data_IF_221896707796
#
_entry.id   IF_221896707796
#
_cell.length_a   1.000
_cell.length_b   1.000
_cell.length_c   1.000
_cell.angle_alpha   90.00
_cell.angle_beta   90.00
_cell.angle_gamma   90.00
#
_symmetry.space_group_name_H-M   'P 1'
#
loop_
_entity.id
_entity.type
_entity.pdbx_description
1 polymer ?
#
# COMPACT_ATOMS: atom_id res chain seq x y z
N UNK A 1 -11.91 -5.06 -2.58
CA UNK A 1 -11.55 -3.83 -2.49
C UNK A 1 -11.77 -3.48 -0.94
N UNK A 2 -10.85 -2.62 -0.52
CA UNK A 2 -10.24 -1.49 0.19
C UNK A 2 -10.29 -0.36 0.54
N UNK A 3 -10.48 0.51 1.76
CA UNK A 3 -10.49 2.04 2.37
C UNK A 3 -8.92 2.92 2.43
N UNK A 4 -8.13 2.07 2.83
CA UNK A 4 -6.95 2.53 3.27
C UNK A 4 -6.79 2.97 4.44
N UNK A 5 -7.60 2.79 5.51
CA UNK A 5 -7.46 2.99 6.55
C UNK A 5 -6.73 1.70 7.09
N UNK A 6 -5.67 2.08 7.83
CA UNK A 6 -4.79 0.89 8.17
C UNK A 6 -4.90 0.80 9.52
N UNK A 7 -5.55 -0.17 10.31
CA UNK A 7 -5.20 -0.01 11.75
C UNK A 7 -4.43 -1.29 12.40
N UNK A 8 -3.80 -2.14 11.73
CA UNK A 8 -2.56 -2.86 12.17
C UNK A 8 -1.66 -3.14 11.13
N UNK A 9 -0.51 -3.32 11.64
CA UNK A 9 0.47 -4.01 10.96
C UNK A 9 0.60 -5.22 11.15
N UNK A 10 1.52 -5.89 10.32
CA UNK A 10 2.14 -7.28 10.54
C UNK A 10 3.94 -7.22 10.53
N UNK A 11 4.08 -8.30 10.63
CA UNK A 11 5.73 -8.59 10.36
C UNK A 11 5.84 -9.74 9.84
N UNK A 12 6.83 -9.32 8.57
CA UNK A 12 7.52 -10.80 7.94
C UNK A 12 8.08 -11.67 8.88
N UNK A 13 7.92 -12.93 9.26
CA UNK A 13 8.30 -14.03 9.67
C UNK A 13 9.32 -14.68 9.09
N UNK A 14 9.06 -15.03 7.78
CA UNK A 14 9.19 -16.12 6.89
C UNK A 14 8.97 -15.65 4.95
N UNK A 15 9.84 -16.24 4.46
CA UNK A 15 9.86 -16.16 2.68
C UNK A 15 10.55 -16.84 2.41
N UNK A 16 9.47 -17.88 1.72
CA UNK A 16 10.04 -18.95 0.75
C UNK A 16 9.80 -18.72 -1.03
N UNK A 17 11.63 -18.88 -0.88
CA UNK A 17 11.36 -18.81 -3.07
C UNK A 17 10.73 -20.01 -3.77
N UNK A 18 10.27 -19.47 -4.61
CA UNK A 18 9.39 -20.46 -5.53
C UNK A 18 9.99 -20.34 -7.00
N UNK A 19 10.51 -21.44 -8.08
CA UNK A 19 10.44 -21.22 -9.05
C UNK A 19 9.94 -19.97 -10.04
N UNK A 20 8.42 -19.67 -10.04
CA UNK A 20 7.85 -18.32 -10.48
C UNK A 20 7.07 -17.85 -9.80
N UNK A 21 7.66 -17.67 -8.43
CA UNK A 21 7.43 -16.28 -6.92
C UNK A 21 8.04 -16.49 -5.91
N UNK A 22 7.29 -16.17 -4.51
CA UNK A 22 7.56 -16.56 -3.48
C UNK A 22 6.35 -16.58 -2.63
N UNK A 23 6.33 -17.16 -1.59
CA UNK A 23 5.75 -17.31 -0.27
C UNK A 23 6.13 -16.53 0.51
N UNK A 24 5.29 -15.30 1.01
CA UNK A 24 5.30 -14.93 2.34
C UNK A 24 4.81 -15.06 3.63
N UNK A 25 5.39 -14.89 4.63
CA UNK A 25 4.46 -15.42 6.14
C UNK A 25 4.64 -14.03 7.04
N UNK A 26 3.08 -13.64 7.50
CA UNK A 26 2.93 -12.29 7.72
C UNK A 26 2.52 -12.56 9.22
N UNK A 27 3.27 -12.32 10.49
CA UNK A 27 3.00 -12.55 12.03
C UNK A 27 1.71 -11.04 11.57
N UNK A 28 0.68 -11.12 12.41
CA UNK A 28 -0.47 -10.12 12.44
C UNK A 28 -1.78 -10.41 13.55
N UNK A 29 -1.72 -8.92 14.63
CA UNK A 29 -3.07 -9.45 15.44
C UNK A 29 -4.16 -8.84 15.00
N UNK A 30 -4.34 -9.52 13.50
CA UNK A 30 -5.91 -9.17 13.01
C UNK A 30 -6.44 -10.79 13.46
N UNK A 31 -8.31 -10.19 13.50
CA UNK A 31 -8.74 -11.66 13.59
C UNK A 31 -9.53 -12.16 13.08
N UNK A 32 -8.01 -12.69 12.40
CA UNK A 32 -8.69 -13.53 10.99
C UNK A 32 -7.79 -15.17 11.35
N UNK A 33 -8.86 -16.13 10.73
CA UNK A 33 -8.81 -17.40 11.09
C UNK A 33 -8.68 -18.10 10.32
N UNK A 34 -8.39 -19.75 9.96
CA UNK A 34 -8.64 -20.33 9.00
C UNK A 34 -10.48 -20.70 8.03
N UNK A 35 -11.41 -19.73 9.00
CA UNK A 35 -12.40 -20.08 8.27
C UNK A 35 -12.96 -18.94 7.17
N UNK A 36 -11.19 -18.29 6.90
CA UNK A 36 -11.35 -17.04 6.23
C UNK A 36 -10.00 -17.11 4.97
N UNK A 37 -9.92 -18.97 5.16
CA UNK A 37 -8.99 -18.70 4.20
C UNK A 37 -9.81 -18.56 2.68
N UNK A 38 -8.90 -18.37 1.07
CA UNK A 38 -9.57 -17.31 0.15
C UNK A 38 -10.00 -16.12 0.37
N UNK A 39 -10.04 -15.22 1.60
CA UNK A 39 -10.05 -13.60 1.78
C UNK A 39 -8.65 -13.20 1.01
N UNK A 40 -9.42 -11.90 0.48
CA UNK A 40 -8.13 -10.99 0.09
C UNK A 40 -7.86 -9.79 1.22
N UNK A 41 -6.55 -9.69 1.28
CA UNK A 41 -5.74 -8.92 2.70
C UNK A 41 -5.04 -7.86 1.77
N UNK A 42 -5.31 -6.38 1.80
CA UNK A 42 -4.18 -5.45 1.33
C UNK A 42 -2.81 -5.71 2.58
N UNK A 43 -1.85 -6.20 2.06
CA UNK A 43 -0.38 -5.86 2.16
C UNK A 43 0.20 -4.95 1.91
N UNK A 44 0.73 -4.07 2.28
CA UNK A 44 1.28 -2.41 1.71
C UNK A 44 0.47 -2.29 0.63
N UNK A 45 -0.83 -2.82 0.35
CA UNK A 45 -1.40 -1.97 -0.50
C UNK A 45 -1.54 -2.69 -1.57
N UNK A 46 -1.04 -3.93 -1.38
CA UNK A 46 -1.29 -5.05 -2.41
C UNK A 46 -2.30 -6.00 -2.09
N UNK A 47 -3.05 -6.05 -2.99
CA UNK A 47 -4.15 -7.39 -3.04
C UNK A 47 -3.45 -8.78 -2.76
N UNK A 48 -3.57 -9.62 -1.84
CA UNK A 48 -3.40 -10.77 -1.70
C UNK A 48 -4.10 -11.90 -1.10
N UNK A 49 -4.34 -13.27 -1.86
CA UNK A 49 -5.11 -14.26 -1.30
C UNK A 49 -4.95 -14.70 -0.41
N UNK A 50 -5.20 -15.37 0.74
CA UNK A 50 -4.88 -16.11 2.42
C UNK A 50 -4.96 -17.36 2.31
N UNK A 51 -3.89 -17.64 1.89
CA UNK A 51 -3.83 -19.08 1.52
C UNK A 51 -3.57 -20.31 2.47
N UNK A 52 -2.89 -19.72 3.58
CA UNK A 52 -3.09 -20.46 4.81
C UNK A 52 -2.82 -19.65 6.37
N UNK A 53 -3.36 -20.12 7.01
CA UNK A 53 -3.26 -19.33 8.67
C UNK A 53 -2.80 -20.49 9.27
N UNK A 54 -1.73 -20.45 10.65
CA UNK A 54 -1.74 -21.34 11.49
C UNK A 54 -1.19 -20.29 12.59
N UNK A 55 -1.70 -19.95 14.13
CA UNK A 55 -1.05 -19.03 15.31
C UNK A 55 -0.78 -17.92 14.75
N UNK A 56 -2.04 -17.39 14.08
CA UNK A 56 -1.97 -15.71 13.67
C UNK A 56 -0.63 -15.46 12.66
N UNK A 57 -0.20 -16.60 11.80
CA UNK A 57 0.75 -16.03 10.71
C UNK A 57 0.42 -16.90 9.86
N UNK A 58 0.05 -15.42 8.86
CA UNK A 58 -1.21 -16.10 7.65
C UNK A 58 0.26 -15.94 6.87
N UNK A 59 0.21 -17.12 5.84
CA UNK A 59 1.02 -17.31 4.31
C UNK A 59 0.04 -16.60 3.46
N UNK A 60 0.71 -16.21 2.24
CA UNK A 60 0.38 -15.71 0.92
C UNK A 60 1.36 -16.05 -0.05
N UNK A 61 0.71 -16.39 -1.19
CA UNK A 61 1.11 -16.52 -3.02
C UNK A 61 1.38 -15.22 -3.21
N UNK A 62 2.81 -15.00 -3.84
CA UNK A 62 3.30 -14.15 -4.74
C UNK A 62 3.57 -14.50 -5.93
N UNK A 63 3.17 -13.97 -7.13
CA UNK A 63 3.46 -14.53 -8.40
C UNK A 63 4.74 -13.15 -8.98
N UNK A 64 5.44 -13.53 -9.81
CA UNK A 64 6.42 -12.84 -10.40
C UNK A 64 6.18 -11.82 -10.70
N UNK A 65 4.90 -11.46 -11.02
CA UNK A 65 4.10 -10.38 -11.62
C UNK A 65 3.77 -9.47 -10.48
N UNK A 66 3.24 -9.84 -9.57
CA UNK A 66 3.51 -8.83 -7.98
C UNK A 66 4.75 -8.45 -7.72
N UNK A 67 5.34 -9.47 -7.56
CA UNK A 67 7.28 -9.02 -6.97
C UNK A 67 7.42 -7.73 -7.98
N UNK A 68 7.39 -8.11 -8.90
CA UNK A 68 8.39 -7.03 -10.17
C UNK A 68 7.64 -4.86 -9.80
N UNK A 69 6.27 -5.62 -9.81
CA UNK A 69 5.23 -4.59 -9.62
C UNK A 69 5.59 -3.32 -8.02
N UNK A 70 5.41 -4.29 -7.38
CA UNK A 70 5.56 -4.04 -5.79
C UNK A 70 6.83 -3.79 -5.33
N UNK A 71 7.07 -2.99 -3.87
CA UNK A 71 8.68 -3.01 -3.57
C UNK A 71 8.94 -4.46 -2.65
N UNK A 72 7.49 -5.40 -2.76
CA UNK A 72 7.98 -6.80 -2.41
C UNK A 72 9.43 -7.17 -3.32
N UNK A 73 9.64 -7.13 -4.34
CA UNK A 73 10.98 -7.42 -4.37
C UNK A 73 11.94 -7.27 -3.82
N UNK A 74 12.31 -6.52 -2.91
CA UNK A 74 13.47 -5.89 -1.65
C UNK A 74 12.69 -6.23 -0.19
N UNK A 75 11.42 -6.81 -0.32
CA UNK A 75 11.25 -7.64 1.06
C UNK A 75 12.02 -8.57 1.92
N UNK A 76 12.11 -8.28 3.14
CA UNK A 76 12.77 -9.07 4.04
C UNK A 76 12.37 -9.71 4.96
N UNK A 77 12.42 -10.53 5.78
CA UNK A 77 11.98 -11.49 7.12
C UNK A 77 12.70 -9.95 8.04
N UNK A 78 11.57 -9.79 9.00
CA UNK A 78 11.59 -8.82 9.88
C UNK A 78 10.48 -7.54 9.56
N UNK A 79 10.69 -7.35 8.22
CA UNK A 79 9.59 -6.31 7.66
C UNK A 79 8.67 -6.04 8.20
N UNK A 80 7.92 -4.90 8.66
CA UNK A 80 6.77 -4.02 8.66
C UNK A 80 6.21 -3.54 7.70
N UNK A 81 5.01 -3.84 7.77
CA UNK A 81 4.25 -3.77 6.66
C UNK A 81 2.38 -3.50 7.07
N UNK A 82 1.90 -2.64 6.03
CA UNK A 82 0.21 -2.09 6.52
C UNK A 82 -0.76 -3.55 6.27
N UNK A 83 -1.51 -3.86 7.44
CA UNK A 83 -2.66 -4.57 6.37
C UNK A 83 -3.91 -4.19 6.65
N UNK A 84 -4.72 -4.59 5.48
CA UNK A 84 -6.28 -4.17 5.69
C UNK A 84 -7.46 -5.10 5.29
N UNK A 85 -7.89 -5.46 5.98
CA UNK A 85 -9.46 -6.75 5.80
C UNK A 85 -10.00 -6.03 4.41
N UNK A 86 -10.63 -6.83 3.88
CA UNK A 86 -11.33 -6.45 2.87
C UNK A 86 -12.25 -5.31 3.42
N UNK A 87 -13.02 -4.64 2.37
CA UNK A 87 -13.93 -4.12 2.71
C UNK A 87 -15.53 -4.76 2.56
N UNK A 88 -16.39 -4.38 3.93
CA UNK A 88 -17.33 -5.10 4.29
C UNK A 88 -19.13 -4.09 3.81
N UNK A 89 -19.64 -4.70 3.28
CA UNK A 89 -21.06 -4.22 3.08
C UNK A 89 -21.58 -3.56 4.61
N UNK A 90 -22.08 -2.07 4.23
CA UNK A 90 -22.73 -2.14 5.52
C UNK A 90 -21.90 -0.48 6.40
N UNK A 91 -20.70 -1.05 5.86
CA UNK A 91 -19.72 -0.23 6.81
C UNK A 91 -19.25 1.30 6.31
N UNK A 92 -18.75 1.83 6.77
CA UNK A 92 -18.60 3.33 6.24
C UNK A 92 -16.61 3.24 5.76
N UNK A 93 -17.33 3.97 4.64
CA UNK A 93 -15.52 4.10 4.11
C UNK A 93 -14.95 5.08 4.37
N UNK A 94 -14.18 5.49 5.15
CA UNK A 94 -13.49 6.58 5.54
C UNK A 94 -12.81 7.33 4.79
N UNK A 95 -11.76 6.44 3.69
CA UNK A 95 -10.74 6.80 2.99
C UNK A 95 -11.54 6.76 1.74
N UNK A 96 -10.92 6.03 0.45
CA UNK A 96 -11.25 5.71 -0.79
C UNK A 96 -11.33 4.43 -1.12
N UNK A 97 -11.52 4.72 -2.06
CA UNK A 97 -11.89 3.09 -3.04
C UNK A 97 -10.11 2.86 -3.81
N UNK A 98 -9.60 1.54 -3.04
CA UNK A 98 -8.38 0.98 -3.15
C UNK A 98 -8.54 -0.59 -3.43
N UNK A 99 -8.26 -0.37 -5.08
CA UNK A 99 -8.42 -2.31 -5.44
C UNK A 99 -7.54 -2.80 -5.15
N UNK A 100 -6.30 -2.52 -4.41
CA UNK A 100 -4.97 -2.89 -4.01
C UNK A 100 -4.30 -3.47 -5.53
N UNK A 101 -4.17 -2.90 -6.62
CA UNK A 101 -3.46 -2.95 -7.64
C UNK A 101 -2.42 -1.60 -7.96
N UNK A 102 -1.49 -2.37 -7.57
CA UNK A 102 -0.35 -1.43 -7.95
C UNK A 102 0.18 -0.95 -9.02
N UNK A 103 0.16 0.52 -8.94
CA UNK A 103 0.68 0.96 -10.81
C UNK A 103 1.65 1.26 -10.37
N UNK A 104 2.64 1.91 -9.30
CA UNK A 104 4.13 1.28 -9.83
C UNK A 104 5.02 1.80 -7.84
N UNK A 105 6.33 1.56 -7.82
CA UNK A 105 6.64 1.68 -7.02
C UNK A 105 7.46 3.33 -6.78
N UNK A 106 7.34 3.53 -5.93
CA UNK A 106 7.40 5.40 -5.49
C UNK A 106 8.84 4.93 -4.58
N UNK A 107 9.50 6.61 -3.89
CA UNK A 107 10.88 6.32 -3.37
C UNK A 107 10.64 7.44 -2.14
N UNK A 108 10.15 7.44 -1.54
CA UNK A 108 10.38 8.89 -0.62
C UNK A 108 11.49 9.32 -0.36
N UNK A 109 11.89 10.94 -0.91
CA UNK A 109 12.83 11.65 -1.24
C UNK A 109 13.38 12.37 -0.13
N UNK A 110 12.19 12.55 0.65
CA UNK A 110 12.64 13.59 2.16
C UNK A 110 11.14 13.31 2.72
N UNK A 111 11.39 13.65 3.99
CA UNK A 111 10.46 13.79 5.23
C UNK A 111 11.10 14.81 5.99
N UNK A 112 10.04 16.16 5.94
CA UNK A 112 10.09 17.04 7.14
C UNK A 112 9.16 16.89 8.46
N UNK A 113 9.47 17.10 9.15
CA UNK A 113 8.23 17.63 10.29
C UNK A 113 8.57 19.03 10.43
N UNK A 114 7.30 19.56 10.56
CA UNK A 114 6.35 20.71 10.64
C UNK A 114 5.30 20.55 11.41
N UNK A 115 5.21 21.56 13.13
CA UNK A 115 4.73 21.26 13.86
C UNK A 115 4.55 20.11 14.25
N UNK A 116 2.80 19.31 14.47
CA UNK A 116 2.73 18.00 14.70
C UNK A 116 2.75 16.95 13.57
N UNK A 117 2.47 17.45 12.38
CA UNK A 117 2.72 16.99 11.13
C UNK A 117 3.79 16.78 10.18
N UNK A 118 3.55 15.82 9.15
CA UNK A 118 5.18 15.64 8.79
C UNK A 118 4.83 15.84 7.09
N UNK A 119 5.54 16.33 6.27
CA UNK A 119 5.54 16.77 5.01
C UNK A 119 6.80 15.47 4.42
N UNK A 120 5.94 14.71 3.57
CA UNK A 120 6.66 13.51 2.97
C UNK A 120 6.56 13.89 1.52
N UNK A 121 7.84 13.74 0.82
CA UNK A 121 8.02 14.10 -1.01
C UNK A 121 8.93 12.49 -1.13
N UNK A 122 7.80 12.53 -2.69
CA UNK A 122 8.10 11.47 -3.11
C UNK A 122 8.53 11.22 -4.43
N UNK A 123 9.28 10.48 -4.80
CA UNK A 123 9.15 10.30 -6.77
C UNK A 123 8.84 9.33 -6.89
N UNK A 124 8.41 9.31 -8.32
CA UNK A 124 7.92 7.91 -9.21
C UNK A 124 8.27 8.77 -10.43
N UNK A 125 7.95 7.14 -11.29
CA UNK A 125 8.62 7.46 -12.64
C UNK A 125 7.64 8.06 -13.40
N UNK A 126 8.19 8.79 -14.77
CA UNK A 126 7.34 10.01 -15.78
C UNK A 126 6.34 9.30 -16.07
N UNK A 127 5.72 7.86 -16.54
CA UNK A 127 4.83 7.53 -16.86
C UNK A 127 3.70 7.97 -15.90
N UNK A 128 3.84 7.63 -14.77
CA UNK A 128 3.08 7.67 -13.56
C UNK A 128 2.21 9.41 -13.20
N UNK A 129 3.58 9.95 -13.18
CA UNK A 129 3.40 11.20 -13.02
C UNK A 129 2.14 11.98 -13.57
N UNK A 130 1.94 11.84 -14.78
CA UNK A 130 0.63 12.50 -15.33
C UNK A 130 -0.57 12.17 -15.12
N UNK A 131 -0.55 10.72 -14.22
CA UNK A 131 -2.03 10.06 -13.48
C UNK A 131 -1.98 11.29 -12.22
N UNK A 132 -1.11 12.09 -11.48
CA UNK A 132 -1.21 12.89 -10.36
C UNK A 132 -2.10 13.91 -10.37
N UNK A 133 -2.97 14.07 -9.52
CA UNK A 133 -3.43 15.26 -9.44
C UNK A 133 -3.86 15.87 -8.07
N UNK A 134 -3.67 17.35 -7.81
CA UNK A 134 -3.55 17.81 -6.92
C UNK A 134 -4.72 17.67 -6.35
N UNK A 135 -4.79 17.44 -4.77
CA UNK A 135 -6.08 17.49 -4.14
C UNK A 135 -6.50 15.88 -4.56
N UNK A 136 -6.38 15.09 -5.07
CA UNK A 136 -7.15 14.02 -5.70
C UNK A 136 -6.41 12.90 -4.52
N UNK A 137 -6.63 11.60 -4.35
CA UNK A 137 -6.43 10.70 -3.76
C UNK A 137 -5.58 9.85 -3.98
N UNK A 138 -4.53 9.30 -2.86
CA UNK A 138 -3.51 8.42 -3.49
C UNK A 138 -3.48 7.43 -2.75
N UNK A 139 -2.63 6.13 -3.05
CA UNK A 139 -2.77 4.56 -1.63
C UNK A 139 -1.54 4.72 -1.73
N UNK A 140 -0.56 4.95 -0.75
CA UNK A 140 1.00 4.44 -0.27
C UNK A 140 1.19 3.65 0.95
N UNK A 141 1.58 2.60 0.11
CA UNK A 141 1.76 1.06 0.92
C UNK A 141 0.31 0.94 1.76
N UNK A 142 -0.79 1.59 0.35
CA UNK A 142 -2.16 0.90 0.73
C UNK A 142 -2.81 1.90 2.43
N UNK A 143 -2.02 3.29 1.94
CA UNK A 143 -3.02 4.43 3.17
C UNK A 143 -3.14 5.29 2.03
N UNK A 144 -4.33 5.66 2.31
CA UNK A 144 -5.43 6.55 1.83
C UNK A 144 -4.75 7.70 2.19
N UNK A 145 -4.33 8.45 1.02
CA UNK A 145 -3.92 9.93 1.57
C UNK A 145 -4.04 11.51 0.71
N UNK A 146 -3.87 12.35 0.82
CA UNK A 146 -4.55 13.22 -0.13
C UNK A 146 -3.33 14.14 -0.94
N UNK A 147 -2.91 13.98 -1.96
CA UNK A 147 -1.79 14.82 -2.53
C UNK A 147 -1.69 16.46 -2.19
N UNK A 148 -1.10 16.68 -1.43
CA UNK A 148 -1.39 18.29 -1.32
C UNK A 148 -0.52 19.06 -2.67
N UNK A 149 0.43 18.24 -3.27
CA UNK A 149 1.21 19.18 -4.00
C UNK A 149 1.83 18.50 -5.31
N UNK A 150 1.41 18.73 -6.59
CA UNK A 150 2.28 17.90 -6.84
C UNK A 150 3.66 18.63 -7.48
N UNK A 151 4.32 17.32 -8.26
CA UNK A 151 6.03 18.23 -7.86
C UNK A 151 6.52 17.50 -9.43
N UNK A 152 7.58 18.49 -10.08
CA UNK A 152 8.20 17.73 -11.22
C UNK A 152 8.56 16.42 -11.42
N UNK A 153 9.05 15.72 -9.75
CA UNK A 153 9.73 14.60 -10.01
C UNK A 153 8.85 13.61 -9.24
N UNK A 154 7.51 13.78 -8.99
CA UNK A 154 6.61 13.25 -8.38
C UNK A 154 5.55 14.37 -7.37
N UNK A 155 5.34 13.68 -6.11
CA UNK A 155 3.71 14.46 -5.22
C UNK A 155 4.80 14.68 -3.83
N UNK A 156 3.47 15.70 -3.11
CA UNK A 156 3.76 15.55 -1.59
C UNK A 156 2.53 15.23 -0.70
N UNK A 157 2.63 15.02 -0.20
CA UNK A 157 1.32 14.99 0.88
C UNK A 157 1.76 15.09 2.84
N UNK A 158 0.67 15.33 3.46
CA UNK A 158 0.45 16.00 4.64
C UNK A 158 0.45 14.37 5.30
N UNK A 159 1.10 14.28 6.51
CA UNK A 159 0.83 12.76 6.94
C UNK A 159 0.84 13.32 8.37
N UNK A 160 -0.56 13.03 9.44
CA UNK A 160 -0.88 13.75 10.58
C UNK A 160 -0.12 12.53 11.51
N UNK A 161 -0.03 12.82 12.74
CA UNK A 161 0.25 11.90 14.30
C UNK A 161 -0.32 10.62 14.72
N UNK A 162 -1.41 10.79 14.06
CA UNK A 162 -2.15 9.56 14.15
C UNK A 162 -2.04 8.99 12.98
N UNK A 163 -1.75 8.89 12.08
CA UNK A 163 -1.99 8.00 10.44
C UNK A 163 -0.38 7.65 10.73
N UNK A 164 0.39 8.96 10.94
CA UNK A 164 2.14 8.26 11.28
C UNK A 164 2.13 7.13 12.18
N UNK A 165 1.59 7.17 13.55
CA UNK A 165 2.01 6.57 14.90
C UNK A 165 1.10 4.63 14.32
N UNK A 166 0.45 4.90 13.46
CA UNK A 166 -0.22 3.57 13.19
C UNK A 166 0.22 3.00 12.00
N UNK A 167 0.63 3.43 11.37
CA UNK A 167 1.03 2.61 9.89
C UNK A 167 3.07 2.98 9.63
N UNK A 168 3.62 2.00 8.63
CA UNK A 168 4.63 1.54 8.96
C UNK A 168 5.54 2.82 8.07
N UNK A 169 4.89 4.05 7.67
CA UNK A 169 5.83 5.41 7.40
C UNK A 169 5.90 5.92 8.64
N UNK A 170 5.63 5.48 9.84
CA UNK A 170 6.64 5.82 11.14
C UNK A 170 8.00 5.65 11.11
N UNK A 171 8.50 4.35 10.53
CA UNK A 171 9.96 3.92 10.58
C UNK A 171 10.29 4.45 9.15
N UNK A 172 9.19 4.75 7.94
CA UNK A 172 9.91 4.94 6.83
C UNK A 172 11.76 5.94 6.98
N UNK A 173 12.35 6.24 6.49
CA UNK A 173 12.93 6.91 5.96
C UNK A 173 13.08 7.48 4.36
N UNK A 174 14.73 8.42 3.92
CA UNK A 174 14.69 8.95 2.78
C UNK A 174 15.50 7.44 2.45
N UNK A 175 14.89 7.51 1.13
CA UNK A 175 14.84 6.67 -0.07
C UNK A 175 14.39 5.51 -0.12
N UNK A 176 13.61 4.64 1.04
CA UNK A 176 12.52 3.39 1.14
C UNK A 176 11.76 3.90 0.08
N UNK A 177 11.23 2.03 -0.47
CA UNK A 177 10.59 2.04 -1.46
C UNK A 177 9.08 2.02 -0.68
N UNK A 178 8.25 2.41 -1.86
CA UNK A 178 6.72 2.36 -1.45
C UNK A 178 6.16 2.06 -2.53
N UNK A 179 4.81 1.23 -2.27
CA UNK A 179 3.93 0.82 -3.23
C UNK A 179 3.03 2.42 -3.45
N UNK A 180 2.80 2.07 -4.83
CA UNK A 180 1.90 3.09 -4.97
C UNK A 180 0.62 2.89 -5.86
N UNK A 181 -0.71 3.24 -5.38
CA UNK A 181 -1.96 2.70 -6.09
C UNK A 181 -2.72 4.55 -6.63
N UNK A 182 -2.71 4.88 -7.79
CA UNK A 182 -3.09 5.49 -8.47
C UNK A 182 -4.90 5.49 -7.91
N UNK A 183 -5.68 6.60 -7.81
CA UNK A 183 -6.87 6.66 -8.08
C UNK A 183 -7.55 5.97 -9.13
N UNK A 184 -8.49 5.30 -8.88
CA UNK A 184 -9.16 4.33 -9.48
C UNK A 184 -10.28 5.38 -10.91
N UNK A 185 -10.73 6.45 -10.11
CA UNK A 185 -11.66 7.38 -10.68
C UNK A 185 -10.68 8.32 -11.55
N UNK A 186 -9.35 8.62 -11.26
CA UNK A 186 -8.88 9.46 -11.98
C UNK A 186 -8.06 8.13 -13.32
N UNK A 187 -7.62 7.53 -13.13
CA UNK A 187 -7.59 6.38 -14.46
C UNK A 187 -8.83 6.21 -15.26
N UNK A 188 -9.76 6.00 -14.73
CA UNK A 188 -10.75 6.41 -15.87
C UNK A 188 -11.60 7.12 -16.47
N UNK A 189 -11.45 8.24 -15.90
CA UNK A 189 -11.87 9.58 -16.36
C UNK A 189 -10.80 9.85 -17.36
N UNK A 190 -9.38 9.70 -17.34
CA UNK A 190 -7.91 9.97 -17.93
C UNK A 190 -8.32 8.96 -19.54
N UNK A 191 -8.67 7.59 -19.03
CA UNK A 191 -8.70 6.90 -20.12
C UNK A 191 -10.10 7.19 -20.94
N UNK A 192 -11.20 7.16 -20.81
CA UNK A 192 -12.27 7.92 -21.64
C UNK A 192 -11.97 9.13 -22.24
N UNK A 193 -11.36 10.36 -21.67
CA UNK A 193 -10.80 11.54 -23.08
C UNK A 193 -9.76 11.23 -23.29
N UNK A 194 -8.95 10.09 -23.34
CA UNK A 194 -7.84 9.92 -24.61
C UNK A 194 -7.95 8.54 -24.94
N UNK A 195 -8.78 8.02 -25.45
CA UNK A 195 -9.62 6.87 -26.08
C UNK A 195 -10.89 7.65 -27.27
N UNK A 196 -11.10 9.06 -26.87
CA UNK A 196 -11.52 9.72 -28.20
C UNK A 196 -10.30 9.90 -28.93
#
# INVERSE_FOLDING_TARGET
MFSGIIFKQGKIRKIIKRKKGINIFIYSELKISKKDIGMSVSCDGVCLTLININNKLMEFYLSNETIKRSKFNEIRVGDIINIETPLKFGKQISGHIIQGHIDCIGIISSIKKIDKSYLFNFFVNLKERKNLIEKASIAINGISLTISKKTKKGFQVWIIPHTLKLTNLSKSKKNDLVNIEIDILSKYVRNYFNEK
#
